data_IF_839783030929
#
_entry.id   IF_839783030929
#
_cell.length_a   1.000
_cell.length_b   1.000
_cell.length_c   1.000
_cell.angle_alpha   90.00
_cell.angle_beta   90.00
_cell.angle_gamma   90.00
#
_symmetry.space_group_name_H-M   'P 1'
#
loop_
_entity.id
_entity.type
_entity.pdbx_description
1 polymer ?
#
# COMPACT_ATOMS: atom_id res chain seq x y z
N UNK A 1 -27.07 -4.45 -0.99
CA UNK A 1 -26.47 -2.70 -0.41
C UNK A 1 -24.83 -2.78 -0.41
N UNK A 2 -24.61 -1.59 -0.75
CA UNK A 2 -23.05 -1.31 -0.80
C UNK A 2 -22.61 -0.63 0.73
N UNK A 3 -21.73 -1.32 0.97
CA UNK A 3 -20.82 -0.79 2.26
C UNK A 3 -19.50 -0.16 2.25
N UNK A 4 -19.59 0.90 2.24
CA UNK A 4 -17.61 1.27 2.53
C UNK A 4 -17.34 1.82 4.06
N UNK A 5 -16.09 1.61 4.22
CA UNK A 5 -15.86 1.50 5.76
C UNK A 5 -14.58 2.37 5.57
N UNK A 6 -14.52 3.63 6.62
CA UNK A 6 -14.14 4.78 6.46
C UNK A 6 -13.38 4.67 7.77
N UNK A 7 -11.64 4.69 7.92
CA UNK A 7 -10.75 4.79 8.73
C UNK A 7 -10.55 5.89 9.50
N UNK A 8 -10.47 6.23 10.34
CA UNK A 8 -9.65 7.63 10.55
C UNK A 8 -8.95 7.53 12.01
N UNK A 9 -8.02 8.58 11.96
CA UNK A 9 -7.19 8.56 13.55
C UNK A 9 -8.40 8.03 14.88
N UNK A 10 -7.84 7.88 15.68
CA UNK A 10 -8.71 7.53 16.63
C UNK A 10 -9.22 9.11 17.99
N UNK A 11 -7.95 10.03 18.03
CA UNK A 11 -7.80 10.90 18.45
C UNK A 11 -9.00 12.39 18.00
N UNK A 12 -8.89 12.10 16.45
CA UNK A 12 -9.64 13.05 15.18
C UNK A 12 -11.06 12.42 15.28
N UNK A 13 -11.43 10.91 15.36
CA UNK A 13 -12.74 10.44 15.68
C UNK A 13 -13.67 11.48 17.22
N UNK A 14 -13.08 11.31 17.79
CA UNK A 14 -13.43 12.27 19.72
C UNK A 14 -13.76 13.56 18.86
N UNK A 15 -12.75 14.34 18.41
CA UNK A 15 -13.42 15.99 18.00
C UNK A 15 -14.78 15.72 17.11
N UNK A 16 -14.59 14.71 16.06
CA UNK A 16 -15.91 15.24 15.24
C UNK A 16 -16.97 14.30 16.28
N UNK A 17 -16.85 13.48 17.37
CA UNK A 17 -17.77 13.12 17.59
C UNK A 17 -18.82 14.61 19.25
N UNK A 18 -17.71 15.53 19.69
CA UNK A 18 -17.97 16.32 20.44
C UNK A 18 -18.76 17.43 20.08
N UNK A 19 -18.01 17.78 18.26
CA UNK A 19 -19.00 19.44 17.85
C UNK A 19 -20.06 18.33 16.40
N UNK A 20 -21.22 18.78 16.74
CA UNK A 20 -22.02 18.35 15.99
C UNK A 20 -21.77 19.21 13.99
N UNK A 21 -21.35 20.65 14.22
CA UNK A 21 -21.06 21.21 13.12
C UNK A 21 -19.93 20.47 12.25
N UNK A 22 -19.21 19.84 13.19
CA UNK A 22 -17.70 19.01 12.88
C UNK A 22 -17.66 18.07 12.09
N UNK A 23 -18.97 18.07 12.72
CA UNK A 23 -19.17 16.18 12.25
C UNK A 23 -20.16 16.30 11.03
N UNK A 24 -20.77 17.40 10.32
CA UNK A 24 -21.85 17.31 9.51
C UNK A 24 -20.48 17.74 8.55
N UNK A 25 -19.68 18.98 8.69
CA UNK A 25 -18.72 19.29 7.71
C UNK A 25 -17.96 17.44 7.14
N UNK A 26 -17.02 16.99 8.15
CA UNK A 26 -16.69 15.83 8.21
C UNK A 26 -17.58 14.91 7.42
N UNK A 27 -18.70 14.83 7.56
CA UNK A 27 -19.44 13.80 6.41
C UNK A 27 -19.68 13.89 5.08
N UNK A 28 -19.56 15.64 5.08
CA UNK A 28 -19.35 16.32 3.88
C UNK A 28 -18.47 15.56 2.89
N UNK A 29 -17.35 16.05 3.54
CA UNK A 29 -15.92 15.67 2.79
C UNK A 29 -15.70 14.52 2.40
N UNK A 30 -16.65 13.21 3.31
CA UNK A 30 -16.61 11.82 2.99
C UNK A 30 -17.24 11.69 2.24
N UNK A 31 -18.41 12.32 1.71
CA UNK A 31 -19.55 11.50 0.88
C UNK A 31 -18.56 12.03 -0.68
N UNK A 32 -18.20 13.47 -0.69
CA UNK A 32 -17.31 13.69 -1.57
C UNK A 32 -16.23 13.08 -2.00
N UNK A 33 -15.41 12.68 -0.81
CA UNK A 33 -14.45 11.47 -2.15
C UNK A 33 -14.99 10.25 -2.15
N UNK A 34 -16.05 9.57 -1.79
CA UNK A 34 -16.46 8.72 -2.06
C UNK A 34 -17.20 8.87 -3.24
N UNK A 35 -17.79 10.17 -4.17
CA UNK A 35 -18.05 9.88 -5.05
C UNK A 35 -16.64 10.44 -6.15
N UNK A 36 -15.99 11.04 -5.85
CA UNK A 36 -14.69 11.16 -6.45
C UNK A 36 -14.14 9.96 -6.42
N UNK A 37 -13.93 8.89 -5.73
CA UNK A 37 -12.92 8.04 -5.83
C UNK A 37 -13.83 6.60 -6.40
N UNK A 38 -15.11 6.72 -6.39
CA UNK A 38 -15.34 5.03 -7.37
C UNK A 38 -16.89 6.03 -8.12
N UNK A 39 -16.49 7.05 -9.01
CA UNK A 39 -17.86 7.42 -9.90
C UNK A 39 -18.71 7.59 -9.10
N UNK A 40 -19.60 7.53 -7.86
CA UNK A 40 -20.63 7.73 -7.86
C UNK A 40 -21.55 8.77 -7.22
N UNK A 41 -22.93 8.71 -7.59
CA UNK A 41 -23.61 9.91 -6.73
C UNK A 41 -24.38 9.59 -6.05
N UNK A 42 -24.02 10.52 -4.82
CA UNK A 42 -24.64 9.84 -3.57
C UNK A 42 -25.59 11.17 -3.21
N UNK A 43 -27.28 10.47 -2.29
CA UNK A 43 -28.13 11.37 -1.88
C UNK A 43 -27.19 12.10 -0.75
N UNK A 44 -27.57 13.10 -0.86
CA UNK A 44 -27.48 14.20 0.78
C UNK A 44 -28.04 13.97 1.31
N UNK A 45 -29.11 13.19 1.65
CA UNK A 45 -30.22 12.89 2.79
C UNK A 45 -29.62 11.61 3.54
N UNK A 46 -28.45 12.43 4.46
CA UNK A 46 -27.99 10.94 5.09
C UNK A 46 -28.69 10.94 6.57
N UNK A 47 -28.59 9.94 7.10
CA UNK A 47 -28.76 9.74 8.88
C UNK A 47 -27.85 8.91 9.25
N UNK A 48 -27.67 9.21 10.48
CA UNK A 48 -26.96 8.30 11.75
C UNK A 48 -27.75 7.39 12.13
N UNK A 49 -27.52 5.62 12.15
CA UNK A 49 -28.52 4.97 12.48
C UNK A 49 -27.80 5.02 14.11
N UNK A 50 -28.78 5.55 15.15
CA UNK A 50 -28.31 4.99 16.80
C UNK A 50 -28.29 4.17 17.44
N UNK A 51 -28.72 2.88 17.08
CA UNK A 51 -28.76 1.49 17.46
C UNK A 51 -28.31 0.26 16.65
N UNK A 52 -27.43 0.96 15.66
CA UNK A 52 -26.62 0.26 14.55
C UNK A 52 -25.14 1.09 14.54
N UNK A 53 -23.37 0.59 15.16
CA UNK A 53 -22.21 0.91 15.20
C UNK A 53 -21.98 0.66 13.99
N UNK A 54 -22.35 -0.61 13.49
CA UNK A 54 -21.55 -1.25 11.59
C UNK A 54 -22.23 -1.62 11.40
N UNK A 55 -22.05 -1.90 9.40
CA UNK A 55 -22.99 -3.04 8.78
C UNK A 55 -21.98 -3.75 8.22
N UNK A 56 -22.59 -4.99 8.66
CA UNK A 56 -21.61 -5.88 7.69
C UNK A 56 -20.65 -6.71 8.90
N UNK A 57 -19.94 -7.58 8.41
CA UNK A 57 -18.40 -8.20 9.56
C UNK A 57 -17.27 -7.37 9.18
N UNK A 58 -16.69 -6.02 10.40
CA UNK A 58 -15.76 -5.43 10.27
C UNK A 58 -14.46 -6.14 9.43
N UNK A 59 -13.88 -5.29 8.67
CA UNK A 59 -12.80 -6.27 7.74
C UNK A 59 -11.68 -5.67 8.28
N UNK A 60 -10.77 -6.19 8.17
CA UNK A 60 -8.97 -5.85 8.40
C UNK A 60 -8.51 -4.95 7.46
N UNK A 61 -8.20 -3.60 7.60
CA UNK A 61 -7.86 -2.52 6.23
C UNK A 61 -6.28 -2.77 6.31
N UNK A 62 -5.43 -2.59 5.52
CA UNK A 62 -4.16 -2.10 5.54
C UNK A 62 -4.01 -0.99 4.88
N UNK A 63 -2.94 -0.08 5.22
CA UNK A 63 -2.54 0.58 5.19
C UNK A 63 -0.87 0.58 4.65
N UNK A 64 -0.86 1.28 3.54
CA UNK A 64 0.86 1.21 3.27
C UNK A 64 1.38 2.02 4.12
N UNK A 65 2.54 2.08 4.65
CA UNK A 65 3.33 2.44 5.57
C UNK A 65 4.70 3.08 4.75
N UNK A 66 4.93 2.61 3.96
CA UNK A 66 6.36 3.54 3.19
C UNK A 66 5.42 3.67 1.27
N UNK A 67 6.36 4.76 1.27
CA UNK A 67 6.17 5.04 -0.30
C UNK A 67 7.34 3.73 -0.21
N UNK A 68 7.36 2.91 -1.69
CA UNK A 68 8.47 2.55 -1.94
C UNK A 68 9.53 3.09 -2.39
N UNK A 69 10.84 2.99 -2.17
CA UNK A 69 11.79 3.96 -2.91
C UNK A 69 11.51 3.74 -4.14
N UNK A 70 11.70 4.55 -5.19
CA UNK A 70 11.27 4.69 -6.35
C UNK A 70 12.11 4.20 -6.93
N UNK A 71 13.63 4.09 -6.73
CA UNK A 71 14.59 2.84 -7.88
C UNK A 71 15.54 2.85 -6.26
N UNK A 72 15.89 1.51 -6.13
CA UNK A 72 17.17 1.23 -5.29
C UNK A 72 18.00 0.68 -6.22
N UNK A 73 19.15 1.07 -6.22
CA UNK A 73 20.59 0.66 -6.88
C UNK A 73 20.55 -0.85 -6.55
N UNK A 74 20.92 -1.88 -6.89
CA UNK A 74 21.54 -2.50 -6.49
C UNK A 74 22.91 -2.58 -6.26
N UNK A 75 23.36 -1.88 -5.06
CA UNK A 75 25.00 -2.19 -5.19
C UNK A 75 25.54 -3.31 -5.07
N UNK A 76 25.71 -3.87 -6.40
CA UNK A 76 26.54 -5.03 -6.14
C UNK A 76 27.72 -5.24 -5.51
N UNK A 77 27.27 -5.98 -4.51
CA UNK A 77 28.74 -6.05 -3.15
C UNK A 77 29.86 -7.00 -3.85
N UNK A 78 30.66 -6.45 -4.62
CA UNK A 78 32.01 -7.46 -4.69
C UNK A 78 32.57 -5.58 -4.65
N UNK A 79 33.14 -6.59 -3.86
CA UNK A 79 34.82 -5.12 -3.17
C UNK A 79 34.84 -4.35 -1.89
N UNK A 80 35.31 -4.64 -0.84
CA UNK A 80 36.18 -4.18 0.25
C UNK A 80 35.48 -3.37 1.10
N UNK A 81 35.34 -3.91 2.19
CA UNK A 81 36.78 -3.66 3.71
C UNK A 81 36.27 -1.79 4.15
N UNK A 82 36.21 -1.71 5.34
CA UNK A 82 36.57 -0.71 6.66
C UNK A 82 35.75 0.83 6.43
N UNK A 83 35.43 0.88 7.56
CA UNK A 83 35.27 2.06 8.58
C UNK A 83 33.70 2.48 8.67
N UNK A 84 33.07 2.15 9.65
CA UNK A 84 32.83 3.22 10.81
C UNK A 84 31.29 2.54 11.53
N UNK A 85 31.59 2.12 12.58
CA UNK A 85 30.70 2.94 13.65
C UNK A 85 28.92 1.99 13.80
N UNK A 86 29.04 1.21 14.45
CA UNK A 86 27.87 0.48 15.17
C UNK A 86 26.73 1.79 15.47
N UNK A 87 25.42 0.43 14.58
CA UNK A 87 24.02 0.41 15.56
C UNK A 87 23.40 -0.43 15.22
N UNK A 88 22.85 -1.46 14.12
CA UNK A 88 21.98 -2.79 14.34
C UNK A 88 22.56 -3.97 14.51
N UNK A 89 23.16 -3.84 15.35
CA UNK A 89 22.57 -6.06 15.73
C UNK A 89 21.44 -5.72 16.55
N UNK A 90 20.49 -6.66 15.92
CA UNK A 90 19.26 -7.34 16.19
C UNK A 90 18.52 -7.54 15.33
N UNK A 91 18.10 -7.93 13.93
CA UNK A 91 17.63 -9.64 13.62
C UNK A 91 18.61 -10.75 12.96
N UNK A 92 18.33 -11.54 13.72
CA UNK A 92 18.70 -12.66 13.56
C UNK A 92 17.35 -13.31 12.51
N UNK A 93 16.45 -12.91 11.84
CA UNK A 93 15.59 -13.75 11.39
C UNK A 93 16.02 -14.66 10.10
N UNK A 94 15.72 -15.82 10.61
CA UNK A 94 15.63 -17.25 9.68
C UNK A 94 15.60 -16.54 8.53
N UNK A 95 16.41 -16.93 7.56
CA UNK A 95 16.15 -17.32 6.25
C UNK A 95 15.04 -18.26 5.57
N UNK A 96 14.08 -17.91 5.16
CA UNK A 96 13.19 -18.51 4.47
C UNK A 96 14.06 -18.41 3.41
N UNK A 97 14.47 -20.05 2.89
CA UNK A 97 14.74 -20.51 1.64
C UNK A 97 13.81 -20.42 0.32
N UNK A 98 13.44 -19.01 0.21
CA UNK A 98 12.22 -19.05 -0.86
C UNK A 98 13.05 -18.88 -1.94
N UNK A 99 12.73 -20.18 -3.04
CA UNK A 99 13.32 -20.61 -4.50
C UNK A 99 13.68 -19.49 -5.50
N UNK A 100 14.35 -18.76 -5.39
CA UNK A 100 15.13 -18.25 -6.20
C UNK A 100 14.63 -18.16 -7.82
N UNK A 101 14.26 -17.38 -8.35
CA UNK A 101 13.72 -18.04 -10.02
C UNK A 101 15.02 -17.86 -10.66
N UNK A 102 15.25 -19.00 -11.97
CA UNK A 102 16.05 -18.74 -12.89
C UNK A 102 15.62 -17.68 -13.73
N UNK A 103 16.80 -16.95 -14.50
CA UNK A 103 16.25 -15.77 -15.79
C UNK A 103 16.98 -15.81 -16.77
N UNK A 104 16.92 -15.33 -17.44
CA UNK A 104 17.65 -15.16 -19.34
C UNK A 104 17.42 -13.70 -19.67
N UNK A 105 18.29 -13.42 -20.10
CA UNK A 105 18.50 -11.54 -20.46
C UNK A 105 18.37 -11.95 -21.75
N UNK A 106 17.47 -11.46 -23.10
CA UNK A 106 17.79 -11.71 -24.67
C UNK A 106 18.00 -10.29 -24.92
N UNK A 107 18.29 -10.08 -25.91
CA UNK A 107 18.68 -8.84 -26.32
C UNK A 107 17.79 -9.18 -28.52
N UNK A 108 17.17 -8.41 -28.83
CA UNK A 108 16.57 -8.51 -30.22
C UNK A 108 16.22 -7.26 -31.09
N UNK A 109 16.85 -7.18 -32.30
CA UNK A 109 17.49 -8.12 -32.60
C UNK A 109 19.14 -8.39 -32.40
N UNK A 110 19.75 -9.66 -32.38
CA UNK A 110 20.99 -9.83 -31.95
C UNK A 110 22.67 -8.98 -32.28
N UNK A 111 21.75 -8.06 -32.66
CA UNK A 111 23.10 -6.65 -33.67
C UNK A 111 23.56 -6.16 -32.81
N UNK A 112 24.90 -5.08 -33.42
CA UNK A 112 25.18 -4.66 -32.00
C UNK A 112 24.01 -3.46 -31.70
N UNK A 113 23.24 -3.09 -32.13
CA UNK A 113 22.32 -2.23 -31.60
C UNK A 113 20.91 -2.93 -31.26
N UNK A 114 20.88 -3.78 -30.06
CA UNK A 114 19.35 -4.35 -29.89
C UNK A 114 17.92 -2.72 -29.83
N UNK A 115 17.12 -3.24 -30.44
CA UNK A 115 16.12 -2.66 -29.95
C UNK A 115 14.89 -3.04 -28.55
N UNK A 116 14.88 -4.26 -28.52
CA UNK A 116 14.58 -4.78 -27.22
C UNK A 116 14.91 -5.24 -26.50
N UNK A 117 15.00 -5.45 -25.22
CA UNK A 117 15.52 -6.22 -24.15
C UNK A 117 14.40 -7.29 -23.74
N UNK A 118 14.40 -8.60 -23.83
CA UNK A 118 13.74 -9.72 -23.61
C UNK A 118 14.04 -10.41 -21.78
N UNK A 119 13.19 -10.07 -21.04
CA UNK A 119 13.34 -10.61 -20.23
C UNK A 119 12.53 -12.06 -19.79
N UNK A 120 13.33 -13.31 -19.64
CA UNK A 120 12.50 -14.69 -19.69
C UNK A 120 12.72 -14.52 -18.17
N UNK A 121 11.70 -15.24 -17.49
CA UNK A 121 11.86 -15.32 -15.96
C UNK A 121 10.76 -17.72 -15.42
N UNK A 122 11.91 -17.95 -15.10
CA UNK A 122 11.21 -19.25 -14.97
C UNK A 122 10.92 -19.17 -13.78
N UNK A 123 9.46 -19.15 -12.94
CA UNK A 123 9.40 -19.22 -11.23
C UNK A 123 8.99 -20.93 -10.61
N UNK A 124 10.10 -20.50 -9.40
CA UNK A 124 9.91 -22.14 -9.13
C UNK A 124 8.59 -22.69 -8.92
N UNK A 125 8.02 -24.00 -9.47
CA UNK A 125 6.55 -24.52 -9.26
C UNK A 125 5.44 -24.35 -10.25
N UNK A 126 5.98 -24.03 -10.82
CA UNK A 126 5.32 -23.22 -11.85
C UNK A 126 5.61 -24.24 -13.19
#
# INVERSE_FOLDING_TARGET
>A
CTVYDIVINPTFLKKVQENTFFKNFFLTVVFQGLEEKYGLDLDRSWSILKNKKYMGKPQMHYVRKKSKPVIMDLTNSADKEESSKSTSQLISTLEPSIPQPMYNILTEPSDDKPEFIVLEISLPGL
#
